data_IF_564217143860
#
_entry.id   IF_564217143860
#
_cell.length_a   1.000
_cell.length_b   1.000
_cell.length_c   1.000
_cell.angle_alpha   90.00
_cell.angle_beta   90.00
_cell.angle_gamma   90.00
#
_symmetry.space_group_name_H-M   'P 1'
#
loop_
_entity.id
_entity.type
_entity.pdbx_description
1 polymer ?
#
# COMPACT_ATOMS: atom_id res chain seq x y z
N UNK A 1 29.22 -16.64 -12.44
CA UNK A 1 28.20 -15.39 -12.35
C UNK A 1 27.29 -15.75 -13.66
N UNK A 2 26.14 -16.24 -12.98
CA UNK A 2 24.94 -15.99 -14.85
C UNK A 2 24.54 -15.13 -14.91
N UNK A 3 24.82 -14.56 -16.39
CA UNK A 3 24.51 -13.19 -17.06
C UNK A 3 23.10 -13.34 -17.12
N UNK A 4 22.19 -12.81 -16.20
CA UNK A 4 20.91 -12.35 -17.10
C UNK A 4 20.05 -11.33 -17.78
N UNK A 5 19.81 -12.26 -19.22
CA UNK A 5 19.58 -11.38 -19.90
C UNK A 5 18.57 -10.36 -20.21
N UNK A 6 18.33 -9.60 -20.41
CA UNK A 6 17.49 -8.30 -20.59
C UNK A 6 16.13 -8.39 -20.41
N UNK A 7 15.85 -9.53 -21.00
CA UNK A 7 14.41 -9.84 -21.12
C UNK A 7 14.53 -10.17 -19.50
N UNK A 8 14.82 -10.98 -18.75
CA UNK A 8 14.75 -11.20 -17.41
C UNK A 8 14.77 -10.06 -16.60
N UNK A 9 15.57 -9.37 -16.57
CA UNK A 9 15.71 -7.70 -15.74
C UNK A 9 14.33 -7.11 -16.01
N UNK A 10 13.58 -7.16 -17.39
CA UNK A 10 12.44 -6.43 -17.12
C UNK A 10 11.57 -6.91 -17.24
N UNK A 11 11.58 -8.74 -17.09
CA UNK A 11 10.66 -10.04 -16.17
C UNK A 11 10.78 -9.51 -14.61
N UNK A 12 11.79 -8.86 -14.08
CA UNK A 12 12.04 -9.14 -12.55
C UNK A 12 11.61 -7.71 -12.14
N UNK A 13 11.69 -6.20 -13.29
CA UNK A 13 11.08 -5.04 -12.79
C UNK A 13 9.94 -5.31 -12.59
N UNK A 14 9.32 -5.65 -13.93
CA UNK A 14 7.51 -5.82 -13.61
C UNK A 14 6.68 -6.47 -12.50
N UNK A 15 7.95 -7.80 -11.94
CA UNK A 15 7.33 -8.36 -10.95
C UNK A 15 7.26 -8.04 -9.77
N UNK A 16 8.90 -6.81 -9.42
CA UNK A 16 8.56 -6.43 -8.15
C UNK A 16 7.84 -5.26 -8.77
N UNK A 17 7.22 -4.52 -9.48
CA UNK A 17 6.26 -3.51 -9.47
C UNK A 17 4.68 -4.12 -9.42
N UNK A 18 4.59 -5.24 -9.66
CA UNK A 18 3.13 -6.18 -9.29
C UNK A 18 3.54 -6.38 -8.04
N UNK A 19 4.53 -6.91 -7.07
CA UNK A 19 4.39 -7.58 -5.75
C UNK A 19 4.11 -6.23 -4.86
N UNK A 20 4.91 -5.26 -5.06
CA UNK A 20 4.76 -3.80 -4.43
C UNK A 20 3.00 -3.32 -4.81
N UNK A 21 2.71 -2.98 -5.75
CA UNK A 21 0.90 -2.39 -5.75
C UNK A 21 -0.19 -3.69 -5.82
N UNK A 22 0.39 -5.08 -5.76
CA UNK A 22 -0.32 -5.75 -5.34
C UNK A 22 -0.82 -5.50 -3.73
N UNK A 23 0.89 -5.38 -2.89
CA UNK A 23 0.74 -5.15 -1.33
C UNK A 23 -0.18 -3.84 -0.69
N UNK A 24 0.13 -2.97 -1.59
CA UNK A 24 -0.64 -1.69 -1.34
C UNK A 24 -2.00 -1.48 -1.71
N UNK A 25 -2.46 -2.44 -3.27
CA UNK A 25 -3.92 -2.55 -3.37
C UNK A 25 -4.93 -3.40 -2.33
N UNK A 26 -4.13 -4.53 -2.08
CA UNK A 26 -4.79 -5.39 -0.75
C UNK A 26 -4.85 -4.33 0.22
N UNK A 27 -3.79 -3.44 0.83
CA UNK A 27 -3.66 -2.97 1.61
C UNK A 27 -4.85 -1.54 2.02
N UNK A 28 -5.09 -0.67 0.64
CA UNK A 28 -5.84 0.41 0.45
C UNK A 28 -7.30 -0.37 0.88
N UNK A 29 -7.94 -1.28 0.75
CA UNK A 29 -8.71 -2.43 0.65
C UNK A 29 -9.23 -2.79 2.04
N UNK A 30 -8.25 -2.91 2.73
CA UNK A 30 -8.16 -3.64 4.00
C UNK A 30 -8.96 -2.88 5.03
N UNK A 31 -10.31 -3.04 4.33
CA UNK A 31 -11.71 -2.54 5.56
C UNK A 31 -11.41 -3.53 6.89
N UNK A 32 -11.74 -4.39 7.05
CA UNK A 32 -11.45 -5.31 8.38
C UNK A 32 -10.11 -4.54 9.32
N UNK A 33 -9.23 -4.16 8.58
CA UNK A 33 -7.94 -3.70 9.30
C UNK A 33 -8.73 -2.15 9.69
N UNK A 34 -9.20 -1.06 9.62
CA UNK A 34 -10.20 -0.32 10.03
C UNK A 34 -11.32 -0.34 10.79
N UNK A 35 -12.03 -1.61 10.45
CA UNK A 35 -13.36 -2.04 11.87
C UNK A 35 -12.43 -2.42 12.95
N UNK A 36 -10.95 -3.39 12.88
CA UNK A 36 -10.25 -3.29 14.30
C UNK A 36 -9.89 -2.49 14.64
N UNK A 37 -9.61 -1.34 13.81
CA UNK A 37 -8.74 -0.22 14.33
C UNK A 37 -9.81 1.17 15.03
N UNK A 38 -10.84 0.57 14.99
CA UNK A 38 -11.85 2.15 15.55
C UNK A 38 -12.21 1.21 16.97
N UNK A 39 -12.18 -0.36 17.43
CA UNK A 39 -11.97 -0.60 18.95
C UNK A 39 -10.31 -0.37 19.24
N UNK A 40 -9.06 -0.67 18.59
CA UNK A 40 -7.94 -0.60 19.08
C UNK A 40 -7.53 0.61 19.29
N UNK A 41 -7.53 1.69 18.94
CA UNK A 41 -7.45 3.23 18.75
C UNK A 41 -8.59 4.14 19.24
N UNK A 42 -9.46 3.42 19.88
CA UNK A 42 -10.62 4.27 20.77
C UNK A 42 -11.04 5.34 19.55
N UNK A 43 -11.50 4.70 18.21
CA UNK A 43 -12.08 6.29 17.46
C UNK A 43 -12.88 6.38 17.87
N UNK A 44 -14.00 5.73 18.09
CA UNK A 44 -15.12 6.53 18.79
C UNK A 44 -15.23 7.22 20.01
N UNK A 45 -14.11 7.48 20.64
CA UNK A 45 -13.95 8.44 21.80
C UNK A 45 -13.61 9.49 21.20
N UNK A 46 -13.33 9.74 20.07
CA UNK A 46 -12.42 11.17 18.99
C UNK A 46 -13.50 11.79 18.19
N UNK A 47 -14.90 11.15 18.11
CA UNK A 47 -15.74 11.65 17.16
C UNK A 47 -17.05 11.62 17.67
N UNK A 48 -18.03 12.41 17.43
CA UNK A 48 -19.34 12.40 18.02
C UNK A 48 -20.32 11.60 16.73
N UNK A 49 -19.87 10.43 16.63
CA UNK A 49 -20.74 9.65 15.90
C UNK A 49 -20.89 7.87 16.19
N UNK A 50 -21.68 7.51 15.66
CA UNK A 50 -21.89 6.57 16.25
C UNK A 50 -21.14 5.04 15.40
N UNK A 51 -20.77 3.84 15.09
CA UNK A 51 -19.42 3.58 14.55
C UNK A 51 -20.43 3.35 13.16
N UNK A 52 -21.91 3.17 13.03
CA UNK A 52 -22.15 2.66 11.77
C UNK A 52 -22.10 4.04 10.95
N UNK A 53 -22.60 5.23 11.38
CA UNK A 53 -22.63 6.72 10.80
C UNK A 53 -20.62 6.46 10.05
N UNK A 54 -19.57 6.25 11.34
CA UNK A 54 -18.50 6.39 11.28
C UNK A 54 -17.82 5.65 10.02
N UNK A 55 -18.53 4.32 10.34
CA UNK A 55 -18.04 3.42 9.07
C UNK A 55 -19.12 3.29 7.63
N UNK A 56 -20.26 4.24 7.61
CA UNK A 56 -20.44 4.77 6.34
C UNK A 56 -19.56 5.84 5.95
N UNK A 57 -19.07 6.87 6.20
CA UNK A 57 -18.52 8.05 6.29
C UNK A 57 -17.15 7.68 5.54
N UNK A 58 -16.49 6.44 6.10
CA UNK A 58 -15.50 5.83 5.60
C UNK A 58 -15.76 5.29 4.22
N UNK A 59 -16.81 4.44 3.70
CA UNK A 59 -17.33 4.11 2.57
C UNK A 59 -17.10 5.21 1.68
N UNK A 60 -17.72 6.38 2.30
CA UNK A 60 -17.73 7.49 1.04
C UNK A 60 -16.77 7.87 0.76
N UNK A 61 -15.55 8.12 1.41
CA UNK A 61 -14.08 8.50 1.53
C UNK A 61 -13.71 7.42 0.54
N UNK A 62 -13.78 6.18 0.66
CA UNK A 62 -12.97 5.18 0.44
C UNK A 62 -13.58 4.95 -1.45
N UNK A 63 -15.09 5.20 -1.58
CA UNK A 63 -15.72 5.12 -2.49
C UNK A 63 -14.64 6.46 -3.40
N UNK A 64 -14.83 7.57 -3.29
CA UNK A 64 -14.23 8.73 -4.09
C UNK A 64 -12.51 8.33 -4.46
N UNK A 65 -12.33 7.46 -3.47
CA UNK A 65 -10.31 7.80 -3.32
C UNK A 65 -10.66 6.19 -4.77
N UNK A 66 -11.38 5.19 -4.69
CA UNK A 66 -10.47 4.09 -5.25
C UNK A 66 -11.75 4.24 -6.87
N UNK A 67 -12.38 5.24 -6.77
CA UNK A 67 -13.33 5.17 -8.11
C UNK A 67 -13.20 6.24 -9.59
N UNK A 68 -12.67 6.66 -10.09
CA UNK A 68 -12.45 7.53 -11.00
C UNK A 68 -13.32 8.21 -11.63
N UNK A 69 -14.64 7.93 -11.61
CA UNK A 69 -16.31 8.16 -11.88
C UNK A 69 -16.40 9.30 -10.68
N UNK A 70 -16.32 8.92 -9.67
CA UNK A 70 -16.66 10.00 -8.30
C UNK A 70 -15.96 10.94 -8.47
N UNK A 71 -15.93 12.56 -8.94
CA UNK A 71 -15.38 13.39 -9.15
C UNK A 71 -15.30 14.54 -7.95
N UNK A 72 -16.57 14.58 -6.39
CA UNK A 72 -16.47 15.13 -5.80
C UNK A 72 -16.45 14.62 -4.47
N UNK A 73 -15.45 14.75 -3.59
CA UNK A 73 -15.54 14.10 -2.12
C UNK A 73 -16.84 14.83 -1.76
N UNK A 74 -17.97 13.52 -1.04
CA UNK A 74 -18.59 14.17 -0.29
C UNK A 74 -18.92 13.14 0.81
N UNK A 75 -18.90 13.20 2.23
CA UNK A 75 -18.81 12.40 3.32
C UNK A 75 -20.25 13.20 4.19
N UNK A 76 -21.54 12.33 4.41
CA UNK A 76 -22.58 12.86 5.30
C UNK A 76 -22.08 13.54 6.57
N UNK A 77 -21.40 12.79 7.61
CA UNK A 77 -21.50 13.58 8.69
C UNK A 77 -19.96 13.96 8.83
N UNK A 78 -19.05 14.35 8.05
CA UNK A 78 -17.19 14.65 8.06
C UNK A 78 -18.01 16.36 7.21
N UNK A 79 -17.60 17.32 7.42
CA UNK A 79 -17.26 18.49 6.52
C UNK A 79 -16.00 18.47 6.22
N UNK A 80 -15.74 18.79 5.11
CA UNK A 80 -14.66 18.68 3.81
C UNK A 80 -14.30 20.21 3.93
N UNK A 81 -13.16 20.72 3.88
CA UNK A 81 -13.06 22.34 3.84
C UNK A 81 -12.63 21.78 1.99
N UNK A 82 -11.88 23.30 1.41
CA UNK A 82 -11.50 23.00 0.57
C UNK A 82 -9.76 22.46 0.41
N UNK A 83 -9.56 22.42 1.40
CA UNK A 83 -8.02 22.09 1.54
C UNK A 83 -8.21 20.75 1.78
N UNK A 84 -8.54 20.34 2.51
CA UNK A 84 -8.60 18.82 2.98
C UNK A 84 -9.31 17.63 1.52
N UNK A 85 -10.63 18.56 0.99
CA UNK A 85 -10.74 17.90 -0.75
C UNK A 85 -9.47 17.98 -1.73
N UNK A 86 -8.71 19.04 -1.79
CA UNK A 86 -7.59 18.99 -2.66
C UNK A 86 -6.78 17.70 -1.59
N UNK A 87 -6.51 17.78 -0.72
CA UNK A 87 -5.66 16.67 0.04
C UNK A 87 -5.85 15.34 -0.89
N UNK A 88 -6.99 14.68 -0.58
CA UNK A 88 -7.76 13.57 -0.81
C UNK A 88 -8.19 13.64 -2.43
N UNK A 89 -7.59 14.77 -2.95
CA UNK A 89 -7.89 14.54 -4.64
C UNK A 89 -6.32 14.16 -5.22
N UNK A 90 -5.34 14.30 -4.41
CA UNK A 90 -3.87 14.22 -4.54
C UNK A 90 -3.76 12.64 -3.66
N UNK A 91 -4.53 12.35 -3.14
CA UNK A 91 -4.46 10.62 -2.82
C UNK A 91 -4.99 10.12 -3.45
N UNK A 92 -6.01 10.61 -4.38
CA UNK A 92 -7.07 9.54 -5.20
C UNK A 92 -5.86 9.21 -6.65
N UNK A 93 -5.26 10.45 -7.06
CA UNK A 93 -4.29 10.21 -7.73
C UNK A 93 -2.87 9.09 -7.87
N UNK A 94 -2.62 8.78 -6.55
CA UNK A 94 -2.14 7.76 -5.98
C UNK A 94 -2.46 6.35 -6.15
N UNK A 95 -4.15 6.70 -5.41
CA UNK A 95 -4.66 5.33 -5.50
C UNK A 95 -4.89 4.81 -7.24
N UNK A 96 -4.86 5.58 -7.78
CA UNK A 96 -5.45 5.42 -9.56
C UNK A 96 -4.17 5.08 -10.26
N UNK A 97 -2.47 5.50 -10.07
CA UNK A 97 -1.77 5.08 -10.31
C UNK A 97 -1.03 3.76 -9.91
N UNK A 98 -1.20 3.72 -8.36
CA UNK A 98 -0.82 2.34 -7.94
C UNK A 98 -1.93 0.93 -9.02
N UNK A 99 -2.93 1.30 -8.78
CA UNK A 99 -3.92 0.52 -10.02
C UNK A 99 -3.52 0.16 -11.41
N UNK A 100 -3.39 1.42 -11.86
CA UNK A 100 -2.73 1.55 -13.18
C UNK A 100 -1.61 1.07 -13.50
N UNK A 101 -0.44 0.63 -12.47
CA UNK A 101 0.99 0.12 -13.04
C UNK A 101 0.64 -1.30 -11.86
N UNK A 102 -0.33 -1.41 -11.34
CA UNK A 102 -0.85 -3.28 -11.19
C UNK A 102 -1.04 -3.79 -12.25
N UNK A 103 -2.48 -3.03 -12.91
CA UNK A 103 -2.78 -3.46 -14.41
C UNK A 103 -1.98 -3.69 -15.32
N UNK A 104 -0.97 -2.96 -14.99
CA UNK A 104 -0.55 -3.11 -16.02
C UNK A 104 0.84 -3.79 -16.34
N UNK A 105 1.46 -4.33 -15.52
CA UNK A 105 2.63 -5.08 -14.71
C UNK A 105 2.23 -6.50 -14.62
N UNK A 106 0.76 -6.92 -14.02
CA UNK A 106 0.38 -8.31 -13.58
C UNK A 106 0.58 -9.21 -14.57
N UNK A 107 0.38 -9.12 -15.87
CA UNK A 107 0.63 -9.60 -17.26
C UNK A 107 1.61 -10.09 -17.36
N UNK A 108 2.75 -9.67 -17.77
CA UNK A 108 3.54 -9.52 -17.90
C UNK A 108 4.22 -10.42 -16.82
N UNK A 109 4.25 -9.95 -15.75
CA UNK A 109 5.17 -10.80 -14.62
C UNK A 109 4.58 -12.21 -14.59
N UNK A 110 3.02 -12.09 -14.62
CA UNK A 110 2.45 -13.81 -14.69
C UNK A 110 3.29 -14.15 -15.78
N UNK A 111 3.60 -14.00 -16.94
CA UNK A 111 4.29 -14.52 -17.76
C UNK A 111 5.48 -15.02 -17.84
N UNK A 112 6.34 -14.17 -17.13
CA UNK A 112 7.45 -14.31 -16.35
C UNK A 112 7.94 -15.25 -15.88
N UNK A 113 6.72 -15.49 -14.64
CA UNK A 113 6.93 -16.88 -13.48
C UNK A 113 6.78 -18.02 -13.93
N UNK A 114 5.03 -17.83 -14.91
CA UNK A 114 5.23 -19.34 -15.99
C UNK A 114 6.21 -19.67 -16.39
N UNK A 115 7.37 -18.78 -17.41
CA UNK A 115 7.99 -19.00 -18.16
C UNK A 115 9.13 -20.03 -17.15
N UNK A 116 10.01 -18.89 -16.03
CA UNK A 116 10.93 -19.54 -15.04
C UNK A 116 9.80 -20.95 -14.49
N UNK A 117 9.50 -20.86 -13.86
CA UNK A 117 8.10 -22.56 -13.71
C UNK A 117 8.52 -23.23 -14.20
N UNK A 118 8.26 -23.07 -15.68
CA UNK A 118 8.26 -24.63 -16.68
C UNK A 118 9.67 -24.95 -17.29
N UNK A 119 10.28 -23.88 -16.71
CA UNK A 119 11.79 -24.38 -17.04
C UNK A 119 12.65 -24.80 -16.32
N UNK A 120 11.82 -24.76 -14.55
CA UNK A 120 12.34 -25.06 -13.60
C UNK A 120 13.69 -24.20 -12.99
N UNK A 121 13.24 -22.39 -13.04
CA UNK A 121 14.42 -21.65 -12.87
C UNK A 121 13.97 -20.68 -12.37
N UNK A 122 12.79 -21.08 -11.17
CA UNK A 122 12.56 -19.91 -10.74
C UNK A 122 13.83 -19.32 -9.42
N UNK A 123 15.16 -20.22 -9.35
CA UNK A 123 16.16 -19.81 -8.04
C UNK A 123 16.77 -18.90 -8.32
N UNK A 124 16.70 -18.37 -10.09
CA UNK A 124 17.60 -17.42 -10.68
C UNK A 124 17.10 -15.87 -10.05
N UNK A 125 15.75 -15.79 -9.42
CA UNK A 125 14.98 -14.35 -8.56
C UNK A 125 16.02 -14.67 -7.15
N UNK A 126 15.83 -15.95 -6.75
CA UNK A 126 16.31 -15.34 -5.55
C UNK A 126 17.28 -14.38 -5.01
N UNK A 127 18.48 -14.19 -5.63
CA UNK A 127 19.40 -13.32 -4.99
C UNK A 127 18.85 -11.49 -5.31
N UNK A 128 18.09 -10.88 -6.59
CA UNK A 128 17.23 -10.22 -6.80
C UNK A 128 16.32 -9.49 -5.47
N UNK A 129 15.56 -10.59 -5.06
CA UNK A 129 14.39 -10.75 -4.15
C UNK A 129 14.89 -11.06 -2.83
N UNK A 130 15.88 -11.38 -2.83
CA UNK A 130 16.30 -11.22 -1.43
C UNK A 130 17.20 -9.85 -0.73
N UNK A 131 17.63 -9.17 -1.70
CA UNK A 131 17.82 -7.73 -1.63
C UNK A 131 17.24 -7.25 -1.77
N UNK A 132 15.39 -7.02 -2.36
CA UNK A 132 14.44 -6.35 -2.45
C UNK A 132 13.71 -6.72 -0.99
N UNK A 133 13.86 -7.80 -0.51
CA UNK A 133 13.38 -8.23 0.93
C UNK A 133 13.85 -7.31 2.11
N UNK A 134 15.28 -6.45 1.76
CA UNK A 134 15.64 -5.94 2.99
C UNK A 134 15.13 -4.79 2.88
N UNK A 135 15.03 -3.82 2.09
CA UNK A 135 14.45 -2.53 1.58
C UNK A 135 13.18 -2.28 2.97
N UNK A 136 11.66 -3.15 2.81
CA UNK A 136 10.90 -2.99 3.57
C UNK A 136 11.41 -3.42 5.49
N UNK A 137 12.55 -4.11 5.59
CA UNK A 137 12.77 -4.02 6.80
C UNK A 137 13.48 -3.15 7.47
N UNK A 138 14.47 -2.25 6.78
CA UNK A 138 14.30 -1.31 6.93
C UNK A 138 13.72 -0.25 7.61
N UNK A 139 12.53 0.15 6.04
CA UNK A 139 10.99 0.95 6.75
C UNK A 139 10.64 1.01 7.16
N UNK A 140 10.56 -0.37 7.87
CA UNK A 140 9.51 -0.95 9.04
C UNK A 140 10.56 -0.53 10.51
N UNK A 141 11.55 -0.59 10.21
CA UNK A 141 12.85 -0.36 11.60
C UNK A 141 12.57 1.46 11.66
N UNK A 142 12.71 1.85 10.70
CA UNK A 142 12.33 3.84 10.82
C UNK A 142 11.18 3.95 11.36
N UNK A 143 9.98 3.17 10.76
CA UNK A 143 8.74 3.63 11.16
C UNK A 143 8.33 3.30 12.66
N UNK A 144 9.01 1.88 13.26
CA UNK A 144 9.39 1.61 14.80
C UNK A 144 9.99 2.49 15.48
N UNK A 145 10.81 3.06 15.28
CA UNK A 145 11.89 4.03 16.17
C UNK A 145 11.07 5.86 15.94
N UNK A 146 10.08 6.37 15.33
CA UNK A 146 10.05 7.66 14.78
C UNK A 146 8.55 7.30 13.94
N UNK A 147 7.65 7.11 14.15
CA UNK A 147 6.14 6.85 12.92
C UNK A 147 5.77 8.41 12.69
N UNK A 148 5.90 9.34 13.49
CA UNK A 148 5.63 10.90 13.76
C UNK A 148 6.48 11.22 12.33
N UNK A 149 7.44 11.32 12.61
CA UNK A 149 8.66 12.34 11.68
C UNK A 149 8.36 11.46 10.32
N UNK A 150 8.21 9.90 10.06
CA UNK A 150 8.14 8.94 8.83
C UNK A 150 6.84 9.72 8.22
N UNK A 151 5.78 9.79 8.89
CA UNK A 151 4.45 10.23 8.40
C UNK A 151 4.63 11.52 7.84
N UNK A 152 5.17 12.61 8.68
CA UNK A 152 5.11 13.94 7.71
C UNK A 152 6.65 13.63 6.84
N UNK A 153 7.38 13.10 6.58
CA UNK A 153 8.74 12.71 5.98
C UNK A 153 7.74 12.43 4.44
N UNK A 154 7.03 11.41 4.42
CA UNK A 154 6.14 10.76 3.66
C UNK A 154 5.17 12.04 3.08
N UNK A 155 4.86 12.67 3.66
CA UNK A 155 4.12 13.44 3.39
C UNK A 155 4.74 14.42 1.94
N UNK A 156 5.80 15.67 2.68
CA UNK A 156 6.92 15.93 1.84
C UNK A 156 7.69 15.13 0.80
N UNK A 157 7.61 13.91 0.37
CA UNK A 157 8.02 13.06 -0.79
C UNK A 157 6.58 13.18 -1.74
N UNK A 158 5.57 13.02 -1.13
CA UNK A 158 4.37 12.90 -2.58
C UNK A 158 3.44 14.52 -2.52
N UNK A 159 3.55 15.10 -1.81
CA UNK A 159 2.80 16.49 -1.69
C UNK A 159 3.70 17.73 -1.43
N UNK A 160 3.56 18.88 -2.14
CA UNK A 160 4.37 20.32 -2.38
C UNK A 160 3.71 21.13 -1.58
N UNK A 161 3.00 20.75 -0.33
CA UNK A 161 2.04 21.86 -0.01
C UNK A 161 1.46 21.53 1.10
N UNK A 162 0.77 22.45 1.84
CA UNK A 162 0.69 22.26 3.32
C UNK A 162 -0.64 21.35 3.42
N UNK A 163 -1.65 20.86 2.15
CA UNK A 163 -3.37 20.87 2.29
C UNK A 163 -3.18 19.41 3.25
N UNK A 164 -2.61 18.87 3.23
CA UNK A 164 -2.26 17.58 4.18
C UNK A 164 -2.44 17.50 5.72
N UNK A 165 -2.24 19.19 5.98
CA UNK A 165 -2.29 19.66 7.25
C UNK A 165 -3.84 19.64 8.00
N UNK A 166 -4.49 19.08 8.37
CA UNK A 166 -5.76 19.29 8.80
C UNK A 166 -6.15 19.81 10.07
N UNK A 167 -6.84 20.41 9.97
CA UNK A 167 -7.96 21.31 11.29
C UNK A 167 -8.85 20.40 11.68
N UNK A 168 -8.78 20.08 12.68
CA UNK A 168 -10.05 19.21 13.37
C UNK A 168 -11.46 19.87 13.17
N UNK A 169 -11.49 21.31 13.25
CA UNK A 169 -12.57 22.00 13.65
C UNK A 169 -13.29 22.09 11.91
N UNK A 170 -12.03 21.92 11.04
CA UNK A 170 -13.07 21.93 9.42
C UNK A 170 -12.66 20.73 8.69
N UNK A 171 -11.72 19.95 9.10
CA UNK A 171 -11.40 18.66 8.61
C UNK A 171 -11.72 17.46 9.52
N UNK A 172 -12.54 16.95 10.47
CA UNK A 172 -12.92 16.45 11.52
C UNK A 172 -12.43 14.89 11.10
N UNK A 173 -12.48 14.79 10.19
CA UNK A 173 -11.86 13.14 9.82
C UNK A 173 -10.34 13.21 10.23
N UNK A 174 -9.59 13.80 10.45
CA UNK A 174 -8.40 13.60 10.92
C UNK A 174 -8.42 12.75 11.87
N UNK A 175 -9.89 12.81 12.96
CA UNK A 175 -10.03 12.27 14.38
C UNK A 175 -10.05 10.79 14.14
N UNK A 176 -10.80 10.99 12.62
CA UNK A 176 -11.59 9.41 12.56
C UNK A 176 -10.42 8.13 11.70
N UNK A 177 -9.42 9.01 11.56
CA UNK A 177 -7.86 8.71 10.23
C UNK A 177 -6.81 9.21 11.51
N UNK A 178 -6.45 8.53 12.72
CA UNK A 178 -5.81 8.93 13.50
C UNK A 178 -4.58 8.34 12.67
N UNK A 179 -3.11 9.01 13.37
CA UNK A 179 -2.18 8.52 12.49
C UNK A 179 -1.51 6.82 12.79
N UNK A 180 -1.85 6.19 13.51
CA UNK A 180 -1.24 4.97 14.28
C UNK A 180 -2.47 4.27 13.57
N UNK A 181 -3.45 4.84 12.61
CA UNK A 181 -3.91 3.91 11.73
C UNK A 181 -3.28 3.16 10.07
N UNK A 182 -2.48 4.45 9.99
CA UNK A 182 -1.64 4.54 8.69
C UNK A 182 -0.38 3.74 9.47
N UNK A 183 0.17 3.89 10.40
CA UNK A 183 0.67 2.90 10.65
C UNK A 183 0.53 1.31 10.76
N UNK A 184 -0.36 0.96 11.04
CA UNK A 184 -0.55 -0.84 10.94
C UNK A 184 -1.24 -0.96 9.09
N UNK A 185 -1.57 0.53 8.63
CA UNK A 185 -1.91 -0.08 7.07
C UNK A 185 0.04 -0.39 6.60
N UNK A 186 0.51 0.99 6.78
CA UNK A 186 1.99 0.69 6.28
C UNK A 186 2.71 -1.18 6.98
N UNK A 187 2.21 -1.29 8.17
CA UNK A 187 2.94 -2.60 8.95
C UNK A 187 2.22 -4.06 7.88
N UNK A 188 1.03 -3.74 7.26
CA UNK A 188 0.15 -4.50 6.71
C UNK A 188 0.51 -4.58 5.48
N UNK A 189 0.99 -3.38 4.79
CA UNK A 189 1.48 -3.64 3.34
C UNK A 189 3.39 -3.82 3.26
N UNK A 190 3.97 -3.91 4.30
CA UNK A 190 4.89 -4.45 4.53
C UNK A 190 5.08 -5.98 4.55
N UNK A 191 3.91 -6.42 5.46
CA UNK A 191 4.28 -7.89 5.66
C UNK A 191 3.24 -8.62 4.53
N UNK A 192 2.30 -7.82 4.12
CA UNK A 192 2.28 -8.53 2.42
C UNK A 192 3.27 -8.75 1.23
N UNK A 193 4.02 -7.54 1.78
CA UNK A 193 5.06 -7.56 0.37
C UNK A 193 6.35 -8.76 0.80
N UNK A 194 6.31 -8.89 2.25
CA UNK A 194 7.32 -10.03 2.63
C UNK A 194 6.84 -11.19 2.66
N UNK A 195 5.63 -11.36 2.67
CA UNK A 195 5.05 -12.98 2.61
C UNK A 195 5.01 -13.16 0.81
N UNK A 196 4.50 -12.55 0.50
CA UNK A 196 4.94 -13.05 -1.08
C UNK A 196 6.52 -13.11 -1.96
N UNK A 197 7.36 -11.87 -1.42
CA UNK A 197 8.52 -12.48 -1.66
C UNK A 197 9.24 -13.79 -1.35
N UNK A 198 9.52 -13.63 0.06
CA UNK A 198 9.65 -15.11 0.88
C UNK A 198 9.12 -15.91 0.20
N UNK A 199 7.94 -16.31 -0.25
CA UNK A 199 7.29 -17.35 -1.09
C UNK A 199 7.75 -17.90 -2.11
N UNK A 200 8.19 -16.61 -3.22
CA UNK A 200 8.25 -16.89 -4.05
C UNK A 200 10.15 -17.32 -4.03
N UNK A 201 10.97 -16.50 -3.17
CA UNK A 201 12.34 -17.57 -2.94
C UNK A 201 12.26 -19.03 -2.10
N UNK A 202 11.53 -19.18 -1.64
CA UNK A 202 11.41 -20.40 -0.72
C UNK A 202 11.06 -21.31 -1.82
N UNK A 203 10.35 -21.12 -2.89
CA UNK A 203 10.08 -22.14 -4.03
C UNK A 203 11.18 -22.24 -4.80
N UNK A 204 11.67 -20.68 -5.33
CA UNK A 204 12.99 -20.81 -6.09
C UNK A 204 14.07 -22.06 -5.33
N UNK A 205 14.13 -21.74 -4.01
CA UNK A 205 15.23 -22.66 -3.35
C UNK A 205 14.99 -23.94 -3.44
N UNK A 206 13.48 -24.31 -3.51
CA UNK A 206 12.96 -25.85 -3.80
C UNK A 206 13.34 -26.26 -4.90
N UNK A 207 13.19 -25.63 -6.06
CA UNK A 207 13.49 -25.87 -7.23
C UNK A 207 15.17 -26.52 -7.38
N UNK A 208 16.04 -25.52 -6.98
CA UNK A 208 17.50 -25.91 -6.90
C UNK A 208 17.55 -26.80 -6.43
N UNK A 209 17.28 -27.63 -5.35
CA UNK A 209 17.87 -28.43 -4.62
C UNK A 209 16.86 -29.42 -4.68
N UNK A 210 15.72 -29.87 -6.03
CA UNK A 210 15.39 -30.86 -6.83
C UNK A 210 16.20 -30.87 -8.36
N UNK A 211 17.03 -30.51 -8.49
CA UNK A 211 17.93 -30.33 -9.50
C UNK A 211 19.66 -30.88 -9.36
N UNK A 212 19.25 -30.78 -8.09
CA UNK A 212 21.07 -31.24 -7.90
C UNK A 212 20.82 -32.57 -6.74
#
# INVERSE_FOLDING_TARGET
MIRTNWKEKVGLACLMLTVITLAITITINAFPLYVFDIGHLDILDRVALSQEELLKNYRELMSYLNFPWISQLKMTDFPVSASGAFHFWEVKKLFLLNYGVFLLTVIPSTMFLRKLWKEKRLWILNNGLTIAALVPVFLGFFMFVGFDKFFTTFHHVFFNNDAWIFDPELDPIILALPEQYFFHSFILAIVLFELIILGIIYIGRRQFKSKN
#
